data_IF_638041080985
#
_entry.id   IF_638041080985
#
_cell.length_a   1.000
_cell.length_b   1.000
_cell.length_c   1.000
_cell.angle_alpha   90.00
_cell.angle_beta   90.00
_cell.angle_gamma   90.00
#
_symmetry.space_group_name_H-M   'P 1'
#
loop_
_entity.id
_entity.type
_entity.pdbx_description
1 polymer ?
#
# COMPACT_ATOMS: atom_id res chain seq x y z
N UNK A 1 8.54 1.14 14.44
CA UNK A 1 8.46 -0.48 14.62
C UNK A 1 9.69 -0.78 13.69
N UNK A 2 10.49 -1.93 13.70
CA UNK A 2 11.26 -2.25 12.56
C UNK A 2 10.89 -3.85 12.24
N UNK A 3 10.80 -3.83 10.33
CA UNK A 3 10.61 -5.26 9.80
C UNK A 3 11.74 -5.98 10.23
N UNK A 4 11.75 -7.43 10.80
CA UNK A 4 12.72 -8.05 10.71
C UNK A 4 12.67 -8.68 9.04
N UNK A 5 13.66 -8.05 8.16
CA UNK A 5 13.56 -7.60 6.61
C UNK A 5 14.25 -9.38 6.09
N UNK A 6 14.96 -9.77 7.39
CA UNK A 6 15.70 -11.21 6.45
C UNK A 6 14.64 -12.46 6.64
N UNK A 7 13.80 -12.31 7.59
CA UNK A 7 12.22 -13.22 7.95
C UNK A 7 11.53 -12.69 6.89
N UNK A 8 11.50 -11.90 6.78
CA UNK A 8 10.18 -11.66 5.18
C UNK A 8 10.91 -11.51 3.96
N UNK A 9 12.09 -11.78 3.75
CA UNK A 9 12.76 -12.17 2.19
C UNK A 9 12.88 -13.82 2.20
N UNK A 10 12.75 -14.33 3.44
CA UNK A 10 12.83 -15.93 3.94
C UNK A 10 11.70 -16.44 3.53
N UNK A 11 10.70 -15.95 3.77
CA UNK A 11 9.31 -15.93 3.82
C UNK A 11 8.95 -16.02 1.74
N UNK A 12 9.21 -14.91 1.44
CA UNK A 12 9.02 -14.98 0.14
C UNK A 12 9.59 -16.11 -0.86
N UNK A 13 11.38 -16.21 0.12
CA UNK A 13 11.63 -17.39 -1.33
C UNK A 13 11.47 -18.68 -0.93
N UNK A 14 10.52 -18.78 0.29
CA UNK A 14 9.48 -20.25 0.77
C UNK A 14 8.40 -20.25 -0.05
N UNK A 15 8.06 -19.14 -0.67
CA UNK A 15 7.42 -19.14 -1.52
C UNK A 15 7.37 -19.54 -3.07
N UNK A 16 8.82 -18.77 -3.18
CA UNK A 16 9.01 -19.42 -4.62
C UNK A 16 9.59 -20.87 -4.74
N UNK A 17 9.93 -21.40 -3.82
CA UNK A 17 10.38 -22.73 -3.50
C UNK A 17 8.78 -23.59 -3.37
N UNK A 18 7.98 -22.95 -2.69
CA UNK A 18 6.58 -23.99 -3.06
C UNK A 18 5.88 -23.91 -4.38
N UNK A 19 6.07 -22.60 -5.24
CA UNK A 19 5.39 -22.94 -6.42
C UNK A 19 6.12 -23.47 -7.04
N UNK A 20 7.89 -23.54 -7.04
CA UNK A 20 8.49 -24.93 -7.99
C UNK A 20 8.05 -26.31 -7.57
N UNK A 21 7.92 -26.42 -6.59
CA UNK A 21 7.47 -28.13 -6.17
C UNK A 21 6.18 -28.37 -6.94
N UNK A 22 4.95 -27.57 -7.27
CA UNK A 22 4.04 -27.66 -7.89
C UNK A 22 4.50 -27.29 -9.67
N UNK A 23 5.72 -27.17 -9.92
CA UNK A 23 6.25 -27.06 -11.19
C UNK A 23 5.81 -25.78 -11.83
N UNK A 24 5.68 -24.52 -11.38
CA UNK A 24 5.00 -23.34 -11.14
C UNK A 24 6.58 -22.64 -11.08
N UNK A 25 7.37 -22.36 -12.03
CA UNK A 25 8.90 -21.64 -11.48
C UNK A 25 8.68 -20.24 -12.09
N UNK A 26 7.52 -19.44 -11.90
CA UNK A 26 7.04 -17.90 -12.10
C UNK A 26 5.97 -17.34 -11.09
N UNK A 27 5.92 -16.40 -10.83
CA UNK A 27 5.04 -15.19 -10.32
C UNK A 27 5.47 -14.30 -9.74
N UNK A 28 4.76 -13.36 -8.89
CA UNK A 28 4.72 -12.10 -8.70
C UNK A 28 4.34 -11.61 -7.20
N UNK A 29 5.44 -10.68 -6.89
CA UNK A 29 5.32 -10.45 -5.69
C UNK A 29 4.81 -8.87 -5.36
N UNK A 30 3.49 -8.92 -4.88
CA UNK A 30 3.06 -7.23 -4.67
C UNK A 30 3.89 -6.89 -3.24
N UNK A 31 4.76 -5.49 -3.37
CA UNK A 31 4.98 -5.09 -1.74
C UNK A 31 4.33 -3.34 -1.64
N UNK A 32 4.10 -3.21 -0.50
CA UNK A 32 3.42 -2.18 -0.49
C UNK A 32 4.68 -1.22 -0.17
N UNK A 33 4.36 0.50 -0.62
CA UNK A 33 5.51 1.08 -0.95
C UNK A 33 5.60 1.42 1.03
N UNK A 34 4.49 1.59 1.77
CA UNK A 34 4.55 2.15 3.41
C UNK A 34 5.47 1.30 3.75
N UNK A 35 5.47 -0.19 3.38
CA UNK A 35 6.35 -0.92 3.88
C UNK A 35 8.10 -0.53 4.36
N UNK A 36 8.73 0.61 3.32
CA UNK A 36 9.57 1.14 3.54
C UNK A 36 10.17 1.91 4.87
N UNK A 37 8.76 2.36 5.53
CA UNK A 37 8.80 3.12 7.14
C UNK A 37 9.36 2.60 7.77
N UNK A 38 9.23 0.65 7.69
CA UNK A 38 9.45 0.06 8.75
C UNK A 38 11.22 -0.80 8.29
N UNK A 39 11.89 -0.38 7.21
CA UNK A 39 12.95 -1.06 6.89
C UNK A 39 14.10 -0.86 8.26
N UNK A 40 15.50 -1.83 8.29
CA UNK A 40 16.25 -1.46 9.25
C UNK A 40 17.58 0.09 8.71
N UNK A 41 17.64 0.83 9.77
CA UNK A 41 17.68 2.22 10.05
C UNK A 41 19.23 1.79 8.79
N UNK A 42 20.32 0.67 8.82
CA UNK A 42 20.95 0.53 7.44
C UNK A 42 20.52 0.90 6.00
N UNK A 43 19.49 0.86 5.79
CA UNK A 43 18.54 1.10 4.32
C UNK A 43 18.33 2.22 4.04
N UNK A 44 18.17 2.86 4.98
CA UNK A 44 17.45 4.69 5.09
C UNK A 44 18.53 5.66 4.98
N UNK A 45 19.89 5.15 5.77
CA UNK A 45 20.84 5.95 5.69
C UNK A 45 20.80 6.75 4.14
N UNK A 46 20.82 8.25 4.21
CA UNK A 46 21.01 9.46 3.12
C UNK A 46 19.55 9.36 2.88
N UNK A 47 18.27 8.73 2.88
CA UNK A 47 17.34 9.53 2.31
C UNK A 47 16.68 10.48 3.10
N UNK A 48 16.24 11.70 2.40
CA UNK A 48 15.67 12.70 2.93
C UNK A 48 14.14 12.75 3.71
N UNK A 49 14.25 13.62 4.34
CA UNK A 49 13.12 13.70 5.38
C UNK A 49 12.14 14.85 4.86
N UNK A 50 11.26 14.65 4.54
CA UNK A 50 10.36 16.09 3.76
C UNK A 50 10.06 16.53 4.96
N UNK A 51 9.34 18.07 4.87
CA UNK A 51 9.08 19.27 5.89
C UNK A 51 8.06 18.76 6.86
N UNK A 52 7.03 17.26 6.62
CA UNK A 52 6.35 17.04 7.82
C UNK A 52 6.93 16.07 8.75
N UNK A 53 8.42 15.85 8.41
CA UNK A 53 9.35 14.51 9.04
C UNK A 53 9.08 13.71 8.60
N UNK A 54 8.25 12.93 7.66
CA UNK A 54 8.28 12.22 7.11
C UNK A 54 9.57 11.29 5.57
N UNK A 55 9.89 9.99 6.11
CA UNK A 55 10.93 9.91 4.95
C UNK A 55 10.54 9.80 3.46
N UNK A 56 11.13 10.62 2.76
CA UNK A 56 10.63 10.50 1.06
C UNK A 56 10.35 9.33 0.95
N UNK A 57 9.82 8.22 0.76
CA UNK A 57 9.63 7.15 0.65
C UNK A 57 9.65 6.44 -1.05
N UNK A 58 9.16 7.53 -1.58
CA UNK A 58 9.47 7.37 -3.11
C UNK A 58 10.99 7.14 -3.85
N UNK A 59 11.92 8.35 -2.67
CA UNK A 59 13.42 8.40 -2.96
C UNK A 59 13.98 6.71 -2.82
N UNK A 60 13.16 5.71 -2.10
CA UNK A 60 14.14 4.65 -2.23
C UNK A 60 13.68 3.42 -3.05
N UNK A 61 14.31 3.18 -3.79
CA UNK A 61 13.79 1.97 -4.78
C UNK A 61 14.05 0.98 -4.16
N UNK A 62 12.59 0.62 -3.49
CA UNK A 62 12.13 -0.56 -2.87
C UNK A 62 12.34 -1.90 -3.16
N UNK A 63 11.83 -1.55 -4.87
CA UNK A 63 11.67 -2.79 -5.89
C UNK A 63 13.19 -3.43 -6.03
N UNK A 64 13.93 -2.75 -6.68
CA UNK A 64 15.04 -3.10 -6.43
C UNK A 64 16.03 -3.73 -4.98
N UNK A 65 15.71 -2.89 -4.08
CA UNK A 65 16.34 -3.79 -3.24
C UNK A 65 15.87 -4.82 -2.80
N UNK A 66 14.91 -5.14 -2.70
CA UNK A 66 13.85 -6.29 -2.44
C UNK A 66 14.52 -7.18 -3.38
N UNK A 67 14.50 -6.97 -4.62
CA UNK A 67 14.96 -8.02 -5.81
C UNK A 67 15.86 -8.19 -5.57
N UNK A 68 16.71 -7.25 -5.40
CA UNK A 68 18.59 -8.08 -5.17
C UNK A 68 18.35 -9.04 -3.96
N UNK A 69 17.92 -8.84 -2.88
CA UNK A 69 17.91 -9.37 -1.86
C UNK A 69 17.30 -10.42 -1.73
N UNK A 70 16.24 -10.86 -2.44
CA UNK A 70 15.87 -12.05 -2.55
C UNK A 70 16.14 -13.31 -3.82
N UNK A 71 16.87 -12.44 -4.93
CA UNK A 71 18.18 -13.05 -5.70
C UNK A 71 19.48 -13.66 -5.17
N UNK A 72 20.07 -13.06 -4.87
CA UNK A 72 20.41 -13.65 -3.14
C UNK A 72 20.40 -14.84 -2.82
N UNK A 73 19.56 -14.31 -1.20
CA UNK A 73 18.86 -15.52 -0.45
C UNK A 73 18.71 -17.10 -1.50
N UNK A 74 17.72 -16.61 -2.45
CA UNK A 74 17.53 -17.91 -3.18
C UNK A 74 18.59 -18.43 -3.64
N UNK A 75 19.83 -17.82 -4.26
CA UNK A 75 20.87 -18.51 -5.00
C UNK A 75 21.59 -19.05 -3.53
N UNK A 76 21.86 -18.28 -2.23
CA UNK A 76 22.36 -18.77 -1.35
C UNK A 76 21.26 -20.48 -0.78
N UNK A 77 20.25 -20.17 -0.42
CA UNK A 77 19.69 -21.47 0.02
C UNK A 77 19.26 -23.02 -1.33
N UNK A 78 19.57 -22.04 -2.53
CA UNK A 78 19.27 -23.72 -3.48
C UNK A 78 20.81 -24.10 -4.52
N UNK A 79 21.79 -22.75 -4.28
CA UNK A 79 22.81 -22.70 -4.92
C UNK A 79 22.45 -22.74 -7.01
N UNK A 80 21.47 -22.65 -7.04
CA UNK A 80 20.69 -22.01 -8.41
C UNK A 80 20.06 -20.43 -8.55
N UNK A 81 20.28 -19.83 -9.73
CA UNK A 81 20.09 -18.45 -9.87
C UNK A 81 18.97 -18.49 -10.51
N UNK A 82 17.81 -17.63 -10.09
CA UNK A 82 16.76 -16.77 -10.97
C UNK A 82 16.51 -15.79 -10.90
N UNK A 83 16.29 -15.70 -11.72
CA UNK A 83 15.78 -13.88 -12.92
C UNK A 83 14.39 -13.57 -11.82
N UNK A 84 14.61 -12.30 -10.96
CA UNK A 84 13.82 -11.36 -10.23
C UNK A 84 14.30 -10.00 -10.67
N UNK A 85 12.82 -9.31 -11.37
CA UNK A 85 12.42 -7.76 -11.70
C UNK A 85 11.91 -7.62 -10.66
N UNK A 86 12.76 -6.75 -10.27
CA UNK A 86 11.93 -5.51 -9.54
C UNK A 86 10.96 -4.47 -10.67
N UNK A 87 10.00 -3.85 -9.92
CA UNK A 87 9.35 -3.08 -10.97
C UNK A 87 8.46 -2.20 -9.60
N UNK A 88 8.78 -0.95 -9.76
CA UNK A 88 8.20 0.46 -8.84
C UNK A 88 7.05 0.88 -9.81
N UNK A 89 5.93 1.15 -8.90
CA UNK A 89 5.02 1.71 -10.03
C UNK A 89 4.20 2.84 -8.76
N UNK A 90 4.42 3.99 -9.27
CA UNK A 90 3.65 4.82 -8.93
C UNK A 90 3.29 6.41 -9.66
N UNK A 91 4.40 7.04 -10.18
CA UNK A 91 4.05 8.31 -10.80
C UNK A 91 2.97 8.14 -12.12
N UNK A 92 3.16 6.53 -13.14
CA UNK A 92 2.19 6.34 -13.66
C UNK A 92 0.93 6.18 -13.92
N UNK A 93 0.70 6.01 -12.69
CA UNK A 93 -0.62 5.48 -12.36
C UNK A 93 -1.69 6.35 -11.29
N UNK A 94 -0.63 7.41 -10.87
CA UNK A 94 -1.25 9.04 -10.41
C UNK A 94 -1.89 9.79 -11.85
N UNK A 95 -0.99 9.96 -12.70
CA UNK A 95 -1.16 10.78 -13.77
C UNK A 95 -2.39 10.50 -15.16
N UNK A 96 -2.66 8.86 -14.75
CA UNK A 96 -3.51 8.01 -15.82
C UNK A 96 -5.31 8.64 -15.63
N UNK A 97 -5.74 8.82 -16.95
CA UNK A 97 -7.16 9.44 -16.87
C UNK A 97 -8.09 8.44 -16.34
N UNK A 98 -8.72 9.61 -15.72
CA UNK A 98 -10.16 8.83 -14.99
C UNK A 98 -10.88 7.85 -15.43
N UNK A 99 -11.11 6.78 -14.95
CA UNK A 99 -12.10 5.66 -15.82
C UNK A 99 -13.78 6.58 -15.18
N UNK A 100 -14.62 5.66 -15.64
CA UNK A 100 -15.76 6.20 -15.84
C UNK A 100 -16.33 6.26 -14.14
N UNK A 101 -16.30 5.42 -13.19
CA UNK A 101 -16.32 5.60 -11.82
C UNK A 101 -15.48 6.79 -11.40
N UNK A 102 -14.46 7.07 -11.60
CA UNK A 102 -13.85 8.37 -11.29
C UNK A 102 -14.34 9.58 -11.93
N UNK A 103 -14.98 9.90 -12.54
CA UNK A 103 -15.53 10.83 -13.45
C UNK A 103 -16.94 10.99 -12.75
N UNK A 104 -17.71 9.65 -12.44
CA UNK A 104 -18.67 10.31 -11.89
C UNK A 104 -18.64 10.52 -10.34
N UNK A 105 -17.98 9.71 -9.52
CA UNK A 105 -17.27 9.84 -7.93
C UNK A 105 -16.73 11.64 -7.97
N UNK A 106 -15.85 12.52 -8.99
CA UNK A 106 -15.15 13.21 -8.29
C UNK A 106 -16.96 14.46 -8.86
N UNK A 107 -17.42 13.98 -10.02
CA UNK A 107 -18.22 15.04 -10.41
C UNK A 107 -19.41 14.59 -8.85
N UNK A 108 -19.83 14.10 -8.43
CA UNK A 108 -20.84 13.64 -7.70
C UNK A 108 -20.08 14.61 -5.85
N UNK A 109 -18.98 14.60 -5.53
CA UNK A 109 -18.15 14.84 -4.59
C UNK A 109 -18.13 16.42 -4.79
N UNK A 110 -17.73 17.17 -6.05
CA UNK A 110 -17.48 18.50 -6.51
C UNK A 110 -19.63 19.15 -6.24
N UNK A 111 -20.34 18.20 -7.05
CA UNK A 111 -22.12 18.92 -6.66
C UNK A 111 -22.17 18.57 -4.69
N UNK A 112 -21.83 17.57 -4.21
CA UNK A 112 -21.55 17.87 -3.24
C UNK A 112 -21.59 19.08 -2.31
N UNK A 113 -19.81 19.27 -2.71
CA UNK A 113 -19.33 20.62 -1.90
C UNK A 113 -19.86 21.81 -1.82
N UNK A 114 -20.87 21.85 -3.60
CA UNK A 114 -22.05 23.44 -3.99
C UNK A 114 -22.98 22.98 -2.54
N UNK A 115 -23.47 21.84 -2.92
CA UNK A 115 -24.87 21.65 -1.95
C UNK A 115 -24.64 21.85 -0.93
N UNK A 116 -23.50 20.89 -0.02
CA UNK A 116 -23.25 21.21 1.08
C UNK A 116 -23.32 22.67 1.77
N UNK A 117 -22.58 23.66 0.74
CA UNK A 117 -21.93 25.11 1.51
C UNK A 117 -23.36 25.96 1.31
N UNK A 118 -23.78 25.80 -0.07
CA UNK A 118 -24.93 26.68 -0.30
C UNK A 118 -26.61 26.12 -0.39
N UNK A 119 -26.99 25.41 -0.24
CA UNK A 119 -28.05 24.61 -0.51
C UNK A 119 -28.10 24.15 1.41
N UNK A 120 -27.77 23.58 1.59
CA UNK A 120 -27.62 22.42 3.40
C UNK A 120 -26.72 23.71 4.66
N UNK A 121 -26.23 24.70 3.69
CA UNK A 121 -25.12 25.92 4.36
C UNK A 121 -24.20 25.57 5.54
N UNK A 122 -23.68 24.41 5.49
CA UNK A 122 -22.79 23.82 6.04
C UNK A 122 -21.53 23.87 6.42
N UNK A 123 -20.78 23.83 7.05
CA UNK A 123 -19.41 24.08 7.30
C UNK A 123 -18.35 23.30 7.76
N UNK A 124 -17.52 23.40 7.96
CA UNK A 124 -16.25 21.97 8.59
C UNK A 124 -16.80 20.58 8.42
N UNK A 125 -17.30 20.28 7.40
CA UNK A 125 -17.35 18.87 6.81
C UNK A 125 -16.83 18.59 5.79
N UNK A 126 -16.12 17.22 5.85
CA UNK A 126 -15.85 16.42 5.09
C UNK A 126 -16.91 15.91 3.97
N UNK A 127 -17.35 16.12 2.24
CA UNK A 127 -18.00 15.68 1.38
C UNK A 127 -17.81 14.58 0.72
N UNK A 128 -18.13 12.92 1.12
CA UNK A 128 -18.20 11.58 1.13
C UNK A 128 -19.58 11.35 0.73
N UNK A 129 -19.59 9.91 -0.64
CA UNK A 129 -20.46 9.42 -0.95
C UNK A 129 -20.10 7.83 -0.43
N UNK A 130 -21.32 7.22 -0.24
CA UNK A 130 -21.74 5.67 -0.04
C UNK A 130 -23.17 5.23 -0.90
N UNK A 131 -22.56 3.68 -0.87
CA UNK A 131 -24.17 2.75 -1.89
C UNK A 131 -23.95 3.48 -2.91
N UNK A 132 -24.78 4.30 -3.63
CA UNK A 132 -25.13 4.21 -4.90
C UNK A 132 -24.69 6.06 -5.26
N UNK A 133 -23.58 6.45 -4.83
CA UNK A 133 -22.94 7.84 -4.54
C UNK A 133 -24.05 8.66 -3.63
N UNK A 134 -24.74 8.38 -2.73
CA UNK A 134 -25.35 9.24 -2.23
C UNK A 134 -24.19 10.06 -1.04
N UNK A 135 -24.59 11.37 -0.81
CA UNK A 135 -23.82 12.30 -0.53
C UNK A 135 -24.17 12.14 1.24
N UNK A 136 -22.99 12.15 1.47
CA UNK A 136 -22.77 12.13 3.37
C UNK A 136 -21.56 13.61 3.46
N UNK A 137 -22.23 14.28 4.33
CA UNK A 137 -21.76 15.15 4.91
C UNK A 137 -20.86 14.68 6.43
N UNK A 138 -19.32 14.38 6.51
CA UNK A 138 -18.82 14.28 7.88
C UNK A 138 -18.07 15.19 8.40
N UNK A 139 -18.82 15.58 9.79
CA UNK A 139 -18.01 16.78 10.18
C UNK A 139 -16.52 16.56 10.43
N UNK A 140 -15.83 17.64 10.41
CA UNK A 140 -14.04 17.25 10.71
C UNK A 140 -13.91 16.79 12.24
N UNK A 141 -14.36 17.05 12.78
CA UNK A 141 -14.00 16.93 14.14
C UNK A 141 -14.15 15.34 14.36
N UNK A 142 -14.97 14.59 13.37
CA UNK A 142 -15.19 12.73 13.55
C UNK A 142 -13.92 12.41 13.09
N UNK A 143 -13.25 13.21 12.23
CA UNK A 143 -12.20 12.37 11.40
C UNK A 143 -10.47 12.83 11.99
N UNK A 144 -10.62 13.80 12.81
CA UNK A 144 -9.44 14.56 13.54
C UNK A 144 -9.53 14.05 14.87
N UNK A 145 -8.17 13.48 14.91
CA UNK A 145 -7.90 13.15 16.67
C UNK A 145 -7.68 14.86 17.27
N UNK A 146 -8.68 14.82 18.40
CA UNK A 146 -8.45 16.21 19.28
C UNK A 146 -7.18 16.39 19.91
N UNK A 147 -6.64 15.93 20.33
CA UNK A 147 -5.06 16.17 21.18
C UNK A 147 -3.96 16.08 20.05
N UNK A 148 -4.21 15.34 18.65
CA UNK A 148 -2.78 15.68 18.21
C UNK A 148 -3.30 15.95 16.62
N UNK A 149 -4.38 16.44 16.45
CA UNK A 149 -4.99 17.16 15.09
C UNK A 149 -4.98 16.83 14.12
N UNK A 150 -4.37 15.43 14.03
CA UNK A 150 -3.92 14.71 12.98
C UNK A 150 -5.03 13.68 12.46
N UNK A 151 -5.34 13.72 11.37
CA UNK A 151 -6.73 12.88 10.75
C UNK A 151 -6.19 11.32 10.98
N UNK A 152 -6.93 10.92 11.69
CA UNK A 152 -7.28 9.42 11.59
C UNK A 152 -6.84 8.81 10.18
N UNK A 153 -5.97 7.90 10.51
CA UNK A 153 -5.72 6.82 9.32
C UNK A 153 -6.59 5.18 9.68
N UNK A 154 -6.66 4.95 8.04
CA UNK A 154 -7.81 3.79 8.24
C UNK A 154 -7.00 2.95 7.64
N UNK A 155 -6.35 1.69 8.39
CA UNK A 155 -5.84 0.17 7.77
C UNK A 155 -6.73 -0.59 7.48
N UNK A 156 -5.87 -2.10 6.76
CA UNK A 156 -6.96 -2.72 6.69
C UNK A 156 -7.34 -3.77 7.74
N UNK A 157 -8.59 -3.74 7.90
CA UNK A 157 -8.61 -4.44 9.15
C UNK A 157 -8.47 -5.74 9.44
N UNK A 158 -7.83 -6.17 10.49
CA UNK A 158 -6.79 -7.14 10.53
C UNK A 158 -8.15 -8.28 10.72
N UNK A 159 -8.08 -9.74 10.15
CA UNK A 159 -9.31 -10.91 10.16
C UNK A 159 -10.40 -10.40 9.63
N UNK A 160 -10.47 -9.05 8.43
CA UNK A 160 -11.67 -8.73 8.08
C UNK A 160 -11.64 -10.10 7.03
N UNK A 161 -12.94 -10.25 6.29
CA UNK A 161 -13.12 -10.83 5.23
C UNK A 161 -12.32 -10.59 3.92
N UNK A 162 -11.98 -9.60 3.45
CA UNK A 162 -11.03 -8.39 2.26
C UNK A 162 -9.27 -9.31 3.03
N UNK A 163 -8.87 -8.80 4.17
CA UNK A 163 -7.73 -9.87 4.57
C UNK A 163 -7.78 -10.84 4.44
N UNK A 164 -8.59 -11.88 4.96
CA UNK A 164 -8.56 -13.08 4.56
C UNK A 164 -8.72 -13.54 3.47
N UNK A 165 -9.69 -12.88 2.53
CA UNK A 165 -9.08 -13.66 0.56
C UNK A 165 -8.06 -13.58 0.66
N UNK A 166 -6.91 -12.44 0.41
CA UNK A 166 -6.14 -12.63 0.18
C UNK A 166 -5.10 -13.55 0.94
N UNK A 167 -5.32 -14.34 2.53
CA UNK A 167 -4.68 -15.45 2.72
C UNK A 167 -5.07 -16.93 2.11
N UNK A 168 -6.40 -16.62 2.05
CA UNK A 168 -6.97 -17.60 1.03
C UNK A 168 -6.59 -18.00 -0.47
N UNK A 169 -6.26 -16.81 -0.92
CA UNK A 169 -5.90 -17.24 -2.12
C UNK A 169 -3.94 -17.14 -2.09
N UNK A 170 -3.11 -16.56 -1.09
CA UNK A 170 -1.93 -17.02 -1.44
C UNK A 170 -1.09 -18.69 -1.61
N UNK A 171 -0.34 -18.30 -1.92
CA UNK A 171 0.65 -19.85 -1.73
C UNK A 171 0.98 -20.20 -1.00
N UNK A 172 0.39 -21.05 -0.28
CA UNK A 172 0.39 -22.23 0.66
C UNK A 172 2.03 -22.89 0.92
N UNK A 173 2.78 -22.17 2.17
CA UNK A 173 4.17 -21.94 2.54
C UNK A 173 4.03 -22.92 3.67
N UNK A 174 3.28 -23.20 4.65
CA UNK A 174 3.03 -23.85 5.77
C UNK A 174 2.78 -24.98 5.32
N UNK A 175 3.52 -26.08 5.93
CA UNK A 175 3.13 -27.65 5.77
C UNK A 175 2.62 -28.07 7.01
#
# INVERSE_FOLDING_TARGET
>A
KVMALERVVDRMVDMMLAREREGREYGTIVIAEGMAEYLPAKYLEGVSRDDHGHINISSINLSALISKLLAERYTERTGKTRKVNGLQLGYESRCAPPHAYDVMLGSQLGVGAYRALVEEKLNGVMVSVSGQLDLHYVPFEQLVDPETLVTKVRFIESDSDFHRLARFLETCIDN
#
